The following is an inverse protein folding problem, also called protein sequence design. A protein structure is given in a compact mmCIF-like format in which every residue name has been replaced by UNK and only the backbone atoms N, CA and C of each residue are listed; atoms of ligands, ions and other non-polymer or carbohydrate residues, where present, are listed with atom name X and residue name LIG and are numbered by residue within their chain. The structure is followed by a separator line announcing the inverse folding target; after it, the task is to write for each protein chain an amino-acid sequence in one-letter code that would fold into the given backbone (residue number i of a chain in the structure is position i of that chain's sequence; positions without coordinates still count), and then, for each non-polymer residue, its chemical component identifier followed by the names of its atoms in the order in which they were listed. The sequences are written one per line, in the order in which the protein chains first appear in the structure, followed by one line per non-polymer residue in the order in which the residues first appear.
data_IF_665402568797
#
_entry.id   IF_665402568797
#
_cell.length_a   1.000
_cell.length_b   1.000
_cell.length_c   1.000
_cell.angle_alpha   90.00
_cell.angle_beta   90.00
_cell.angle_gamma   90.00
#
_symmetry.space_group_name_H-M   'P 1'
#
loop_
_entity.id
_entity.type
_entity.pdbx_description
1 polymer ?
#
# COMPACT_ATOMS: atom_id res chain seq x y z
N UNK A 1 2.34 -15.26 4.83
CA UNK A 1 2.53 -16.29 6.63
C UNK A 1 3.32 -17.50 6.94
N UNK A 2 3.78 -18.07 5.87
CA UNK A 2 4.97 -19.22 5.28
C UNK A 2 6.08 -18.87 6.29
N UNK A 3 6.26 -17.09 5.66
CA UNK A 3 7.94 -16.56 5.93
C UNK A 3 7.64 -16.25 7.46
N UNK A 4 6.48 -15.70 7.82
CA UNK A 4 6.54 -15.72 9.28
C UNK A 4 6.19 -16.57 10.26
N UNK A 5 6.05 -18.01 10.08
CA UNK A 5 5.95 -19.56 10.75
C UNK A 5 7.31 -19.64 10.37
N UNK A 6 8.52 -19.85 9.78
CA UNK A 6 9.42 -19.57 9.55
C UNK A 6 10.23 -19.13 10.09
N UNK A 7 10.11 -17.48 10.81
CA UNK A 7 11.06 -17.17 11.35
C UNK A 7 10.50 -17.14 12.89
N UNK A 8 9.13 -16.90 13.10
CA UNK A 8 8.95 -17.35 14.48
C UNK A 8 8.45 -18.64 15.12
N UNK A 9 9.08 -19.24 14.29
CA UNK A 9 8.51 -20.82 14.98
C UNK A 9 7.13 -20.73 15.93
N UNK A 10 6.32 -20.09 15.60
CA UNK A 10 5.51 -20.07 16.68
C UNK A 10 3.92 -19.58 16.01
N UNK A 11 3.22 -21.03 15.98
CA UNK A 11 1.84 -21.03 15.25
C UNK A 11 0.82 -20.26 15.57
N UNK A 12 0.92 -20.27 17.16
CA UNK A 12 -0.17 -19.53 17.98
C UNK A 12 0.01 -17.84 17.19
N UNK A 13 1.57 -17.42 17.02
CA UNK A 13 1.36 -15.83 16.59
C UNK A 13 1.09 -15.56 15.21
N UNK A 14 1.16 -17.16 14.85
CA UNK A 14 0.67 -16.65 13.01
C UNK A 14 -0.49 -16.71 12.86
N UNK A 15 -1.85 -17.32 13.50
CA UNK A 15 -2.73 -17.43 13.66
C UNK A 15 -3.53 -15.87 14.18
N UNK A 16 -3.28 -15.78 14.96
CA UNK A 16 -3.21 -14.51 15.79
C UNK A 16 -2.89 -13.18 14.82
N UNK A 17 -1.90 -13.34 13.94
CA UNK A 17 -1.60 -12.65 13.34
C UNK A 17 -2.26 -12.32 11.72
N UNK A 18 -2.77 -13.21 11.41
CA UNK A 18 -4.03 -13.97 10.82
C UNK A 18 -5.01 -13.14 10.58
N UNK A 19 -5.96 -13.31 12.05
CA UNK A 19 -6.63 -12.64 12.47
C UNK A 19 -6.77 -11.80 12.59
N UNK A 20 -5.61 -10.61 13.16
CA UNK A 20 -5.48 -9.50 13.33
C UNK A 20 -5.90 -8.67 11.84
N UNK A 21 -5.01 -9.12 10.70
CA UNK A 21 -5.13 -8.86 9.46
C UNK A 21 -6.65 -8.80 8.97
N UNK A 22 -7.27 -10.04 8.93
CA UNK A 22 -8.55 -10.46 8.72
C UNK A 22 -9.38 -9.21 9.65
N UNK A 23 -9.66 -9.04 10.66
CA UNK A 23 -10.12 -8.00 11.77
C UNK A 23 -10.38 -6.54 11.02
N UNK A 24 -8.77 -6.20 10.83
CA UNK A 24 -8.54 -4.65 10.15
C UNK A 24 -8.86 -4.62 9.36
N UNK A 25 -8.86 -5.55 7.90
CA UNK A 25 -9.60 -5.58 6.82
C UNK A 25 -11.14 -5.62 6.37
N UNK A 26 -11.90 -5.92 7.53
CA UNK A 26 -13.38 -5.94 7.61
C UNK A 26 -13.45 -4.75 8.12
N UNK A 27 -13.15 -4.03 9.50
CA UNK A 27 -13.57 -3.22 9.85
C UNK A 27 -13.12 -1.87 9.03
N UNK A 28 -12.01 -1.91 8.16
CA UNK A 28 -12.07 -1.18 7.80
C UNK A 28 -12.71 -0.85 6.07
N UNK A 29 -13.51 -1.91 5.64
CA UNK A 29 -14.26 -2.02 4.86
C UNK A 29 -15.34 -1.57 5.07
N UNK A 30 -16.08 -2.48 5.99
CA UNK A 30 -17.26 -1.94 6.87
C UNK A 30 -17.45 -0.55 6.95
N UNK A 31 -16.22 0.00 7.58
CA UNK A 31 -16.47 1.41 7.85
C UNK A 31 -16.63 2.38 6.76
N UNK A 32 -16.31 1.87 5.41
CA UNK A 32 -16.30 2.50 4.23
C UNK A 32 -18.02 2.28 4.09
N UNK A 33 -18.57 0.80 4.16
CA UNK A 33 -19.54 1.02 3.68
C UNK A 33 -20.94 1.92 5.17
N UNK A 34 -20.63 1.77 5.61
CA UNK A 34 -21.24 2.37 7.09
C UNK A 34 -21.18 4.01 6.61
N UNK A 35 -20.04 4.45 6.29
CA UNK A 35 -19.73 5.93 6.15
C UNK A 35 -20.37 6.45 4.31
N UNK A 36 -19.87 5.50 3.62
CA UNK A 36 -20.09 6.19 1.58
C UNK A 36 -21.02 5.17 1.43
N UNK A 37 -21.51 4.26 2.07
CA UNK A 37 -22.37 3.16 1.40
C UNK A 37 -22.19 2.58 0.42
N UNK A 38 -21.08 2.13 0.30
CA UNK A 38 -20.12 1.30 -0.96
C UNK A 38 -18.69 1.50 -0.38
N UNK A 39 -17.71 0.42 -1.44
CA UNK A 39 -16.54 0.55 -1.90
C UNK A 39 -15.66 0.95 -2.56
N UNK A 40 -15.21 1.86 -2.73
CA UNK A 40 -14.92 2.50 -4.17
C UNK A 40 -13.84 1.31 -4.72
N UNK A 41 -13.36 1.62 -5.66
CA UNK A 41 -12.71 0.57 -6.69
C UNK A 41 -11.30 0.90 -6.42
N UNK A 42 -10.66 2.11 -6.09
CA UNK A 42 -9.29 2.57 -5.82
C UNK A 42 -9.51 1.38 -4.37
N UNK A 43 -10.44 1.45 -3.11
CA UNK A 43 -10.12 0.25 -1.99
C UNK A 43 -9.57 -0.79 -2.50
N UNK A 44 -10.16 -1.55 -3.29
CA UNK A 44 -9.23 -3.18 -3.13
C UNK A 44 -7.85 -2.82 -3.35
N UNK A 45 -6.53 -1.84 -2.95
CA UNK A 45 -5.60 -1.65 -2.77
C UNK A 45 -5.70 -2.13 -0.94
N UNK A 46 -6.49 -1.47 -0.20
CA UNK A 46 -6.71 -1.57 1.36
C UNK A 46 -5.97 -2.33 1.88
N UNK A 47 -6.66 -3.61 1.75
CA UNK A 47 -6.36 -5.10 2.50
C UNK A 47 -5.10 -5.83 2.21
N UNK A 48 -4.18 -5.09 1.19
CA UNK A 48 -2.76 -5.23 0.60
C UNK A 48 -2.09 -4.60 1.80
N UNK A 49 -2.32 -3.30 2.06
CA UNK A 49 -1.25 -2.03 2.51
C UNK A 49 -2.30 -2.89 4.12
N UNK A 50 -2.96 -2.92 4.49
CA UNK A 50 -3.09 -3.08 6.05
C UNK A 50 -2.62 -4.26 6.70
N UNK A 51 -2.14 -5.18 5.72
CA UNK A 51 -1.64 -6.40 5.24
C UNK A 51 -0.43 -6.47 5.62
N UNK A 52 0.37 -5.49 5.28
CA UNK A 52 1.67 -5.11 4.65
C UNK A 52 1.98 -4.55 6.36
N UNK A 53 1.32 -3.11 6.76
CA UNK A 53 1.88 -3.01 8.10
C UNK A 53 1.20 -3.52 9.36
N UNK A 54 0.20 -4.40 9.40
CA UNK A 54 -0.03 -5.53 10.48
C UNK A 54 0.95 -6.10 10.42
N UNK A 55 1.05 -6.99 9.50
CA UNK A 55 2.74 -7.94 9.41
C UNK A 55 3.93 -7.44 10.07
N UNK A 56 4.49 -6.13 9.16
CA UNK A 56 5.86 -5.11 9.98
C UNK A 56 5.22 -4.92 11.58
N UNK A 57 4.03 -4.26 11.87
CA UNK A 57 4.24 -4.01 13.18
C UNK A 57 4.38 -5.11 14.15
N UNK A 58 3.96 -6.22 13.98
CA UNK A 58 3.84 -7.47 14.43
C UNK A 58 5.52 -7.81 14.60
N UNK A 59 5.86 -8.25 13.62
CA UNK A 59 7.80 -8.64 12.95
C UNK A 59 8.52 -7.82 14.00
N UNK A 60 8.51 -6.03 14.28
CA UNK A 60 9.15 -5.50 14.79
C UNK A 60 9.02 -5.35 16.29
N UNK A 61 7.96 -5.94 16.38
CA UNK A 61 7.20 -6.40 18.08
C UNK A 61 8.22 -7.70 18.68
N UNK A 62 7.92 -8.50 18.01
CA UNK A 62 8.43 -9.62 18.05
C UNK A 62 9.88 -9.85 17.74
N UNK A 63 10.81 -9.02 17.00
CA UNK A 63 12.15 -9.07 16.72
C UNK A 63 12.95 -8.75 18.10
N UNK A 64 13.73 -9.79 18.11
CA UNK A 64 14.86 -9.31 19.37
C UNK A 64 14.43 -9.54 20.68
N UNK A 65 13.62 -10.66 20.82
CA UNK A 65 12.86 -11.00 22.53
C UNK A 65 13.83 -11.63 23.05
N UNK A 66 14.61 -10.84 24.10
CA UNK A 66 15.12 -11.56 25.18
C UNK A 66 14.62 -12.29 25.97
N UNK A 67 15.29 -13.53 26.73
CA UNK A 67 14.47 -14.38 27.71
C UNK A 67 13.69 -13.50 28.77
N UNK A 68 12.31 -13.46 28.91
CA UNK A 68 11.58 -13.31 29.38
C UNK A 68 12.25 -13.94 31.15
N UNK A 69 13.34 -13.02 32.07
CA UNK A 69 13.57 -13.06 33.68
C UNK A 69 12.70 -12.50 34.43
N UNK A 70 11.81 -11.76 33.87
CA UNK A 70 10.59 -10.68 34.89
C UNK A 70 9.05 -10.97 34.47
N UNK A 71 8.41 -10.70 35.04
CA UNK A 71 6.83 -11.26 35.00
C UNK A 71 6.67 -10.04 33.31
N UNK A 72 5.53 -11.31 33.26
CA UNK A 72 5.33 -10.85 31.24
C UNK A 72 4.55 -9.31 31.46
N UNK A 73 3.76 -8.66 32.49
CA UNK A 73 3.67 -7.51 32.61
C UNK A 73 4.98 -6.32 32.20
N UNK A 74 5.96 -6.26 33.09
CA UNK A 74 7.28 -5.60 33.12
C UNK A 74 7.63 -5.97 32.21
N UNK A 75 7.77 -6.89 30.74
CA UNK A 75 8.32 -7.85 30.11
C UNK A 75 7.74 -6.86 28.49
N UNK A 76 6.25 -6.80 28.84
CA UNK A 76 5.45 -6.01 27.66
C UNK A 76 5.74 -4.32 27.68
N UNK A 77 5.60 -4.11 28.83
CA UNK A 77 5.70 -2.27 29.28
C UNK A 77 7.23 -1.89 28.32
N UNK A 78 8.45 -3.11 29.30
CA UNK A 78 9.85 -2.23 28.61
C UNK A 78 9.56 -2.70 27.05
N UNK A 79 9.02 -3.94 26.37
CA UNK A 79 8.83 -4.14 24.87
C UNK A 79 8.60 -2.42 24.31
N UNK A 80 7.19 -2.32 24.84
CA UNK A 80 6.12 -0.82 24.51
C UNK A 80 7.98 -0.11 24.44
N UNK A 81 7.86 0.34 25.78
CA UNK A 81 9.04 1.38 25.50
C UNK A 81 10.01 1.62 24.79
N UNK A 82 10.72 0.67 24.16
CA UNK A 82 11.73 0.33 23.33
C UNK A 82 11.52 0.40 21.99
N UNK A 83 10.44 -0.38 21.84
CA UNK A 83 9.94 -0.36 20.09
C UNK A 83 8.86 -0.60 19.77
N UNK A 84 7.67 -0.19 20.47
CA UNK A 84 6.47 0.12 20.48
C UNK A 84 6.16 1.28 19.96
N UNK A 85 7.25 2.45 20.57
CA UNK A 85 7.15 4.04 20.76
C UNK A 85 7.47 3.87 19.01
N UNK A 86 8.37 3.52 18.42
CA UNK A 86 8.89 3.05 17.05
C UNK A 86 8.18 2.98 15.84
N UNK A 87 7.26 1.79 16.50
CA UNK A 87 6.06 1.12 15.67
C UNK A 87 5.13 1.94 16.18
N UNK A 88 4.36 2.54 16.73
CA UNK A 88 3.78 3.42 16.72
C UNK A 88 4.00 5.28 16.05
N UNK A 89 4.97 5.30 15.78
CA UNK A 89 5.49 6.39 15.16
C UNK A 89 5.40 6.02 13.56
N UNK A 90 6.01 4.74 13.08
CA UNK A 90 6.05 4.54 11.81
C UNK A 90 4.54 4.46 11.59
N UNK A 91 3.72 3.68 12.23
CA UNK A 91 1.75 3.69 12.07
C UNK A 91 0.99 5.00 11.81
N UNK A 92 1.46 5.79 12.44
CA UNK A 92 1.01 6.86 12.76
C UNK A 92 1.36 8.04 11.35
N UNK A 93 2.68 7.61 11.05
CA UNK A 93 3.53 8.47 9.90
C UNK A 93 2.74 7.97 8.49
N UNK A 94 2.26 6.57 8.58
CA UNK A 94 1.76 6.10 7.33
C UNK A 94 0.46 6.51 7.37
N UNK A 95 -0.67 6.30 8.73
CA UNK A 95 -1.97 7.21 8.45
C UNK A 95 -1.66 8.27 8.33
N UNK A 96 -1.14 9.29 8.91
CA UNK A 96 -1.01 11.21 7.98
C UNK A 96 -0.73 10.59 6.79
N UNK A 97 -0.03 9.66 6.14
CA UNK A 97 0.15 9.73 4.47
C UNK A 97 -0.97 9.72 4.45
N UNK A 98 -1.60 8.31 3.89
CA UNK A 98 -2.84 8.51 3.44
C UNK A 98 -4.13 9.92 3.75
N UNK A 99 -4.20 10.38 4.93
CA UNK A 99 -4.46 11.55 4.90
C UNK A 99 -4.56 12.36 4.22
N UNK A 100 -3.04 12.52 3.89
CA UNK A 100 -2.68 14.05 2.52
C UNK A 100 -3.70 13.22 1.59
N UNK A 101 -4.28 12.77 1.19
CA UNK A 101 -5.04 12.31 -0.11
C UNK A 101 -6.62 13.36 0.37
N UNK A 102 -7.10 13.71 1.56
CA UNK A 102 -8.07 14.44 1.42
C UNK A 102 -8.18 15.68 1.19
N UNK A 103 -6.99 16.04 0.62
CA UNK A 103 -6.81 17.40 -0.08
C UNK A 103 -6.94 17.73 -1.46
N UNK A 104 -7.36 16.14 -2.03
CA UNK A 104 -7.95 15.48 -3.45
C UNK A 104 -9.37 15.67 -3.96
N UNK A 105 -9.41 16.50 -4.66
CA UNK A 105 -10.66 16.88 -5.78
C UNK A 105 -11.62 15.44 -5.92
N UNK A 106 -10.78 14.23 -6.17
CA UNK A 106 -11.05 12.85 -6.44
C UNK A 106 -11.83 11.92 -5.55
N UNK A 107 -13.40 12.03 -5.29
CA UNK A 107 -13.91 11.87 -4.03
C UNK A 107 -13.50 10.35 -4.22
N UNK A 108 -13.23 9.30 -5.11
CA UNK A 108 -12.97 7.79 -4.54
C UNK A 108 -11.18 7.84 -3.53
N UNK A 109 -10.36 9.00 -4.37
CA UNK A 109 -9.51 8.80 -3.45
C UNK A 109 -9.47 9.28 -2.50
N UNK A 110 -10.12 10.38 -2.30
CA UNK A 110 -9.93 10.91 -0.84
C UNK A 110 -10.96 9.99 -0.02
N UNK A 111 -11.94 9.30 -0.12
CA UNK A 111 -12.67 8.13 0.75
C UNK A 111 -11.51 6.94 0.68
N UNK A 112 -11.07 6.52 -0.06
CA UNK A 112 -10.08 5.85 0.30
C UNK A 112 -8.69 5.95 1.35
N UNK A 113 -8.29 7.34 1.23
CA UNK A 113 -6.98 7.47 1.91
C UNK A 113 -7.83 8.12 3.35
N UNK A 114 -9.09 8.75 3.47
CA UNK A 114 -9.62 8.29 4.96
C UNK A 114 -9.52 6.89 5.39
N UNK A 115 -10.36 6.21 4.41
CA UNK A 115 -10.91 4.56 5.46
C UNK A 115 -9.57 3.99 5.37
N UNK A 116 -8.17 4.12 4.23
CA UNK A 116 -7.17 3.37 4.74
C UNK A 116 -5.85 3.95 6.47
N UNK A 117 -6.56 5.63 6.17
CA UNK A 117 -5.89 5.87 7.52
C UNK A 117 -6.21 5.58 8.88
N UNK A 118 -7.42 5.45 8.95
CA UNK A 118 -8.27 5.04 10.04
C UNK A 118 -8.19 3.59 10.04
N UNK A 119 -7.91 2.94 9.23
CA UNK A 119 -7.30 1.13 8.81
C UNK A 119 -6.41 0.81 9.65
N UNK A 120 -4.86 1.86 8.96
CA UNK A 120 -3.61 1.61 9.51
C UNK A 120 -3.75 2.10 11.42
N UNK A 121 -4.23 2.99 11.51
CA UNK A 121 -4.41 3.13 12.74
C UNK A 121 -4.93 1.83 14.11
N UNK A 122 -6.19 1.73 13.29
CA UNK A 122 -7.07 0.28 13.86
C UNK A 122 -5.70 -0.73 13.86
N UNK A 123 -5.70 -0.84 12.64
CA UNK A 123 -4.32 -2.11 12.66
C UNK A 123 -3.24 -1.91 13.78
N UNK A 124 -2.70 -0.92 14.35
CA UNK A 124 -2.06 -0.90 15.30
C UNK A 124 -2.32 -1.01 16.39
N UNK A 125 -3.77 -0.77 17.11
CA UNK A 125 -4.28 -1.42 18.75
C UNK A 125 -4.19 -2.68 18.25
N UNK A 126 -4.50 -3.25 17.23
CA UNK A 126 -5.03 -4.57 17.09
C UNK A 126 -3.79 -5.51 17.31
N UNK A 127 -2.29 -4.62 16.67
CA UNK A 127 -1.12 -5.40 16.80
C UNK A 127 -0.61 -5.55 18.04
N UNK A 128 -0.90 -4.06 18.59
CA UNK A 128 -0.39 -4.33 20.16
C UNK A 128 -1.33 -5.43 21.17
N UNK A 129 -2.54 -5.62 20.71
CA UNK A 129 -3.35 -6.09 21.77
C UNK A 129 -2.63 -7.98 21.06
N UNK A 130 -2.46 -8.25 19.96
CA UNK A 130 -2.00 -9.65 19.47
C UNK A 130 -0.61 -9.83 19.81
N UNK A 131 0.10 -8.42 20.28
CA UNK A 131 1.57 -9.00 20.57
C UNK A 131 1.35 -9.32 22.55
N UNK A 132 0.18 -8.71 23.17
CA UNK A 132 0.37 -8.56 24.72
C UNK A 132 -0.32 -9.81 24.72
N UNK A 133 -1.22 -10.52 23.93
CA UNK A 133 -1.88 -12.26 24.08
C UNK A 133 -1.07 -13.00 24.00
N UNK A 134 0.29 -12.64 22.96
CA UNK A 134 1.33 -14.05 22.18
C UNK A 134 2.05 -13.83 23.34
N UNK A 135 2.21 -12.85 24.04
CA UNK A 135 3.63 -13.13 25.27
C UNK A 135 3.34 -14.21 26.27
N UNK A 136 4.63 -15.58 25.63
CA UNK A 136 3.95 -16.39 26.96
C UNK A 136 5.33 -16.83 27.75
N UNK A 137 5.56 -17.16 28.56
CA UNK A 137 6.43 -17.42 29.12
C UNK A 137 7.43 -19.20 28.93
N UNK A 138 6.89 -19.74 27.77
CA UNK A 138 7.38 -20.53 26.91
C UNK A 138 7.97 -20.20 25.45
N UNK A 139 7.95 -18.69 25.18
CA UNK A 139 8.21 -17.99 23.45
C UNK A 139 9.79 -17.90 23.91
N UNK A 140 9.80 -19.46 23.35
CA UNK A 140 11.08 -19.69 22.38
C UNK A 140 11.77 -18.25 21.83
N UNK A 141 12.73 -17.89 22.08
CA UNK A 141 13.81 -17.00 21.26
C UNK A 141 13.80 -17.53 20.10
N UNK A 142 12.89 -17.37 18.81
CA UNK A 142 12.92 -17.10 17.52
C UNK A 142 14.55 -17.53 17.23
N UNK A 143 15.42 -17.94 17.30
CA UNK A 143 17.01 -17.85 16.53
C UNK A 143 16.50 -17.30 15.33
N UNK A 144 17.19 -16.16 14.75
CA UNK A 144 16.62 -15.82 13.36
C UNK A 144 17.61 -16.47 13.02
N UNK A 145 17.06 -16.77 11.40
CA UNK A 145 17.90 -18.04 10.56
C UNK A 145 19.15 -17.49 10.48
N UNK A 146 20.32 -18.23 10.94
CA UNK A 146 21.70 -18.31 10.75
C UNK A 146 21.87 -17.37 9.21
N UNK A 147 20.96 -18.12 7.99
CA UNK A 147 21.36 -17.64 7.17
C UNK A 147 21.35 -16.72 6.44
N UNK A 148 19.88 -16.08 7.12
CA UNK A 148 19.48 -14.92 6.27
C UNK A 148 20.52 -13.43 7.12
N UNK A 149 20.91 -13.77 8.63
CA UNK A 149 21.57 -13.23 9.27
C UNK A 149 23.19 -12.56 8.62
N UNK A 150 23.53 -14.41 8.15
CA UNK A 150 24.91 -14.21 7.36
C UNK A 150 24.78 -12.99 5.80
N UNK A 151 23.32 -13.55 5.49
CA UNK A 151 23.36 -12.75 3.95
C UNK A 151 23.44 -10.95 4.58
N UNK A 152 22.38 -11.06 5.04
CA UNK A 152 22.31 -9.33 6.07
C UNK A 152 24.03 -8.69 6.61
N UNK A 153 24.64 -9.55 7.01
CA UNK A 153 25.91 -9.40 7.07
C UNK A 153 26.80 -8.81 6.51
N UNK A 154 26.87 -10.01 5.30
CA UNK A 154 27.40 -9.94 4.16
C UNK A 154 27.13 -8.76 3.38
N UNK A 155 25.99 -8.12 3.15
CA UNK A 155 25.56 -7.23 2.29
C UNK A 155 25.97 -5.81 3.37
N UNK A 156 25.79 -6.31 4.52
CA UNK A 156 25.79 -4.49 5.35
C UNK A 156 27.83 -4.44 5.32
N UNK A 157 28.74 -5.46 5.42
CA UNK A 157 29.41 -5.81 5.42
C UNK A 157 30.38 -5.16 4.12
N UNK A 158 29.71 -5.74 3.21
CA UNK A 158 30.02 -4.96 1.53
C UNK A 158 29.72 -3.61 1.43
N UNK A 159 28.53 -3.00 1.79
CA UNK A 159 27.74 -1.75 1.93
C UNK A 159 28.87 -0.47 2.53
N UNK A 160 29.34 -0.95 3.53
CA UNK A 160 30.26 -0.46 4.40
C UNK A 160 31.77 -0.24 4.13
N UNK A 161 32.00 -1.54 3.13
CA UNK A 161 33.49 -1.27 2.58
C UNK A 161 33.49 -0.84 1.12
N UNK A 162 32.11 -1.20 0.54
CA UNK A 162 32.29 -0.06 -0.98
C UNK A 162 31.77 1.59 -0.70
N UNK A 163 31.41 1.78 0.45
CA UNK A 163 31.37 3.19 0.05
C UNK A 163 31.78 3.93 0.06
N UNK A 164 33.50 3.59 0.61
CA UNK A 164 34.75 4.35 0.36
C UNK A 164 35.20 4.06 -1.49
N UNK A 165 34.11 2.64 -2.02
CA UNK A 165 35.19 2.72 -3.49
C UNK A 165 34.48 3.59 -4.61
N UNK A 166 34.87 3.93 -5.63
CA UNK A 166 34.85 4.57 -6.72
C UNK A 166 33.81 3.67 -7.51
N UNK A 167 33.74 2.49 -7.42
CA UNK A 167 32.97 1.36 -7.83
C UNK A 167 31.24 1.48 -7.57
N UNK A 168 31.08 1.94 -6.29
CA UNK A 168 30.03 2.15 -5.51
C UNK A 168 29.05 3.50 -6.03
N UNK A 169 29.77 4.26 -6.06
CA UNK A 169 29.53 6.14 -6.46
C UNK A 169 29.21 6.01 -7.92
N UNK A 170 29.52 5.15 -8.74
CA UNK A 170 29.75 4.82 -10.16
C UNK A 170 28.36 4.28 -10.47
N UNK A 171 28.15 3.08 -9.77
CA UNK A 171 26.63 2.38 -9.27
C UNK A 171 25.56 2.86 -9.16
N UNK A 172 25.72 3.52 -8.07
CA UNK A 172 24.37 4.88 -7.80
C UNK A 172 24.37 5.59 -8.63
N UNK A 173 24.93 6.75 -8.97
CA UNK A 173 25.12 7.57 -10.45
C UNK A 173 24.32 6.85 -11.76
N UNK A 174 24.76 5.86 -12.07
CA UNK A 174 23.94 5.53 -13.03
C UNK A 174 22.65 5.18 -12.89
N UNK A 175 22.38 4.72 -11.86
CA UNK A 175 21.19 3.82 -10.99
C UNK A 175 20.06 5.23 -10.99
N UNK A 176 20.61 6.69 -10.76
CA UNK A 176 20.21 7.83 -10.55
C UNK A 176 19.75 7.97 -12.17
N UNK A 177 20.71 7.67 -12.99
CA UNK A 177 20.73 8.54 -14.29
C UNK A 177 19.56 7.70 -15.40
N UNK A 178 19.49 6.40 -14.47
CA UNK A 178 18.78 5.49 -15.15
C UNK A 178 17.12 5.88 -14.91
N UNK A 179 16.89 6.31 -13.45
CA UNK A 179 15.81 6.77 -13.02
C UNK A 179 15.14 8.11 -13.45
N UNK A 180 15.85 8.95 -13.93
CA UNK A 180 15.85 10.25 -14.62
C UNK A 180 15.58 9.84 -15.86
N UNK A 181 16.59 9.50 -16.39
CA UNK A 181 15.94 9.07 -17.54
C UNK A 181 14.42 8.03 -18.16
N UNK A 182 13.88 7.18 -17.28
CA UNK A 182 12.93 6.61 -16.75
C UNK A 182 11.98 8.04 -17.05
N UNK A 183 11.69 8.87 -15.92
CA UNK A 183 10.77 9.63 -15.86
C UNK A 183 10.65 10.68 -16.87
N UNK A 184 12.05 11.28 -17.31
CA UNK A 184 11.99 12.26 -18.87
C UNK A 184 10.75 11.40 -19.70
N UNK A 185 10.68 10.25 -19.84
CA UNK A 185 9.76 9.40 -21.01
C UNK A 185 8.58 8.97 -20.35
N UNK A 186 8.20 9.23 -19.27
CA UNK A 186 7.12 9.07 -18.98
C UNK A 186 5.67 9.82 -19.77
N UNK A 187 5.31 8.87 -20.59
CA UNK A 187 4.26 9.58 -21.26
C UNK A 187 2.73 9.58 -19.93
N UNK A 188 1.97 10.39 -20.24
CA UNK A 188 0.89 11.02 -19.33
C UNK A 188 -0.55 10.43 -20.09
N UNK A 189 -0.66 9.59 -21.03
CA UNK A 189 -1.10 9.85 -21.90
C UNK A 189 -2.12 7.89 -21.49
N UNK A 190 -3.09 7.53 -20.60
CA UNK A 190 -3.90 6.77 -19.77
C UNK A 190 -4.74 6.75 -21.13
N UNK A 191 -5.12 5.55 -21.67
CA UNK A 191 -6.10 5.09 -22.45
C UNK A 191 -6.86 4.39 -21.31
N UNK A 192 -8.17 4.85 -20.92
CA UNK A 192 -9.23 3.63 -20.19
C UNK A 192 -9.24 2.14 -20.59
N UNK A 193 -9.20 2.31 -21.89
CA UNK A 193 -9.27 0.52 -22.28
C UNK A 193 -8.18 0.07 -22.86
N UNK A 194 -6.79 0.45 -22.07
CA UNK A 194 -5.24 -0.23 -22.18
C UNK A 194 -5.43 -0.69 -20.73
N UNK A 195 -6.29 -0.49 -19.83
CA UNK A 195 -6.28 -1.22 -18.70
C UNK A 195 -7.24 -2.36 -18.46
N UNK A 196 -7.84 -2.24 -19.55
CA UNK A 196 -8.88 -3.73 -20.18
C UNK A 196 -8.26 -5.07 -20.59
N UNK A 197 -8.54 -6.06 -20.14
CA UNK A 197 -7.97 -7.44 -20.53
C UNK A 197 -8.08 -7.38 -22.14
N UNK A 198 -7.30 -7.74 -23.12
CA UNK A 198 -7.39 -7.74 -24.53
C UNK A 198 -8.07 -8.57 -24.59
N UNK A 199 -8.42 -9.91 -23.98
CA UNK A 199 -9.04 -11.29 -24.76
C UNK A 199 -10.52 -10.69 -23.99
N UNK A 200 -11.08 -9.80 -23.16
CA UNK A 200 -12.27 -9.83 -22.62
C UNK A 200 -13.25 -9.14 -23.40
N UNK A 201 -14.78 -9.51 -23.28
CA UNK A 201 -16.05 -9.38 -24.64
C UNK A 201 -15.68 -7.84 -24.26
N UNK A 202 -15.86 -7.08 -23.09
CA UNK A 202 -15.80 -5.88 -22.70
C UNK A 202 -14.83 -5.00 -23.86
N UNK A 203 -13.16 -5.45 -23.76
CA UNK A 203 -12.47 -5.05 -24.69
C UNK A 203 -12.80 -4.98 -26.47
N UNK A 204 -13.03 -6.10 -26.48
CA UNK A 204 -13.79 -6.45 -28.26
C UNK A 204 -14.70 -5.50 -28.23
N UNK A 205 -15.79 -4.99 -27.41
CA UNK A 205 -16.77 -4.49 -27.57
C UNK A 205 -16.47 -2.65 -27.82
N UNK A 206 -15.57 -2.83 -26.62
CA UNK A 206 -14.84 -1.05 -26.35
C UNK A 206 -14.25 -1.19 -27.97
N UNK A 207 -13.32 -1.72 -28.28
CA UNK A 207 -12.36 -1.67 -29.94
C UNK A 207 -13.17 -1.73 -30.70
N UNK A 208 -14.73 -2.11 -30.95
CA UNK A 208 -15.06 -2.29 -32.05
C UNK A 208 -16.25 -0.87 -31.76
N UNK A 209 -16.28 -0.57 -31.15
CA UNK A 209 -16.91 1.30 -30.93
C UNK A 209 -15.89 1.99 -31.54
N UNK A 210 -14.64 2.20 -30.84
CA UNK A 210 -13.59 2.73 -30.97
C UNK A 210 -13.04 2.99 -32.65
N UNK A 211 -13.25 1.93 -33.26
CA UNK A 211 -12.52 1.79 -34.54
C UNK A 211 -13.84 2.06 -35.55
N UNK A 212 -15.23 1.82 -35.14
CA UNK A 212 -16.17 2.53 -36.06
C UNK A 212 -16.80 3.72 -36.16
N UNK A 213 -16.75 3.93 -35.09
CA UNK A 213 -17.40 5.38 -34.42
C UNK A 213 -16.86 6.15 -34.19
N UNK A 214 -15.28 6.73 -34.53
CA UNK A 214 -13.94 7.35 -33.93
C UNK A 214 -14.26 7.95 -32.40
N UNK A 215 -14.39 6.56 -31.22
CA UNK A 215 -14.17 6.82 -30.17
C UNK A 215 -15.58 6.33 -29.41
N UNK A 216 -15.39 5.92 -27.98
CA UNK A 216 -16.15 5.67 -26.71
C UNK A 216 -16.66 7.13 -26.18
N UNK A 217 -15.81 7.50 -25.82
CA UNK A 217 -16.02 8.93 -25.16
C UNK A 217 -17.20 10.14 -25.68
N UNK A 218 -18.26 9.99 -25.02
CA UNK A 218 -19.13 11.03 -25.49
C UNK A 218 -18.46 12.47 -25.63
N UNK A 219 -19.04 12.88 -26.76
CA UNK A 219 -18.32 14.60 -26.62
C UNK A 219 -19.47 15.37 -26.70
N UNK A 220 -19.71 16.12 -25.81
CA UNK A 220 -20.76 16.94 -25.23
C UNK A 220 -20.63 18.22 -25.80
N UNK A 221 -21.54 18.20 -26.95
CA UNK A 221 -21.47 20.27 -27.62
C UNK A 221 -22.69 20.70 -27.04
N UNK A 222 -22.37 21.53 -26.01
CA UNK A 222 -23.42 22.92 -25.60
C UNK A 222 -23.55 24.30 -26.75
N UNK A 223 -24.15 24.37 -27.05
CA UNK A 223 -24.94 25.24 -28.50
C UNK A 223 -25.72 26.41 -27.71
N UNK A 224 -25.38 27.37 -27.39
CA UNK A 224 -26.45 28.82 -26.75
C UNK A 224 -27.53 28.44 -27.71
N UNK A 225 -28.57 28.82 -27.04
CA UNK A 225 -30.24 28.87 -27.67
C UNK A 225 -30.07 29.81 -28.92
N UNK A 226 -29.16 30.80 -28.84
CA UNK A 226 -28.95 31.62 -29.97
C UNK A 226 -28.57 31.35 -31.29
N UNK A 227 -27.41 30.11 -31.20
CA UNK A 227 -26.75 29.70 -32.14
C UNK A 227 -27.61 28.50 -32.80
N UNK A 228 -28.78 28.17 -32.50
CA UNK A 228 -28.91 26.43 -32.84
C UNK A 228 -29.84 26.61 -34.10
N UNK A 229 -29.89 27.43 -35.21
CA UNK A 229 -30.51 27.99 -36.31
C UNK A 229 -29.91 27.81 -37.13
N UNK A 230 -27.77 28.07 -36.66
CA UNK A 230 -27.30 28.50 -38.03
C UNK A 230 -26.34 27.05 -38.03
N UNK A 231 -26.59 26.45 -39.11
CA UNK A 231 -25.56 25.34 -39.83
C UNK A 231 -24.48 25.18 -40.06
N UNK A 232 -23.73 26.78 -40.29
CA UNK A 232 -22.71 27.17 -40.43
C UNK A 232 -21.81 26.52 -39.20
N UNK A 233 -22.35 26.67 -37.84
CA UNK A 233 -21.61 26.31 -36.50
C UNK A 233 -21.22 24.78 -36.36
N UNK A 234 -22.39 24.22 -37.00
CA UNK A 234 -22.07 22.72 -36.82
C UNK A 234 -21.22 22.06 -38.00
N UNK A 235 -21.16 23.09 -38.75
CA UNK A 235 -19.51 22.44 -40.15
C UNK A 235 -18.33 23.12 -39.68
N UNK A 236 -18.69 24.01 -38.37
CA UNK A 236 -17.01 24.37 -38.41
C UNK A 236 -16.40 22.88 -36.77
N UNK A 237 -17.72 22.59 -36.10
CA UNK A 237 -17.31 22.09 -35.20
C UNK A 237 -17.02 20.90 -35.88
N UNK A 238 -17.77 20.17 -36.84
CA UNK A 238 -16.75 19.21 -37.84
C UNK A 238 -15.87 18.92 -38.22
N UNK A 239 -15.47 19.66 -38.94
CA UNK A 239 -13.92 20.65 -39.25
C UNK A 239 -12.78 20.67 -38.04
N UNK A 240 -13.31 20.82 -36.72
CA UNK A 240 -12.37 21.02 -35.71
C UNK A 240 -12.18 19.52 -34.70
N UNK A 241 -12.78 18.39 -34.89
CA UNK A 241 -13.03 16.83 -34.42
C UNK A 241 -12.19 15.95 -35.65
#
# INVERSE_FOLDING_TARGET
FLFLLFITKNLRLVILTVFSVIASIVVSLGLSQILFGGIELVMIITPAILFIVCLSDIMHLTNKQSKITVSKESFFLSRIDTVGKAVALTSITTAMSFLTFLVNDIMPILRFGLITSIGVVFTLFIALLVYAISIDKNFNESKPLLSFQRFTDIVIYKLKNGQKSKSFHLIMGALIFIGIYGVANVKIDNYLTDEINKKSEMYKQTAFFDNHFGGIKPITIFLDKENIGDLSILSQVEKSI
#
